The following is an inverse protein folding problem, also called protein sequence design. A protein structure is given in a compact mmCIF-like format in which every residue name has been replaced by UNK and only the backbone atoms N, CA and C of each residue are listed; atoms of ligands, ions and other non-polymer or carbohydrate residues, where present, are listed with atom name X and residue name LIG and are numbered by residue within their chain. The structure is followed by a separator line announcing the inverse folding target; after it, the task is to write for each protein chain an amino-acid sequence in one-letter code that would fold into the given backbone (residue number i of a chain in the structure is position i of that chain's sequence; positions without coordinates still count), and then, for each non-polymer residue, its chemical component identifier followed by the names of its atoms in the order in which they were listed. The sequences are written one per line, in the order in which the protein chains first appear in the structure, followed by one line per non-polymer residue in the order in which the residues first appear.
data_IF_313788984112
#
_entry.id   IF_313788984112
#
_cell.length_a   1.000
_cell.length_b   1.000
_cell.length_c   1.000
_cell.angle_alpha   90.00
_cell.angle_beta   90.00
_cell.angle_gamma   90.00
#
_symmetry.space_group_name_H-M   'P 1'
#
loop_
_entity.id
_entity.type
_entity.pdbx_description
1 polymer ?
#
# COMPACT_ATOMS: atom_id res chain seq x y z
N UNK A 1 17.84 -1.17 -7.98
CA UNK A 1 17.71 -1.32 -9.10
C UNK A 1 16.15 -1.83 -8.34
N UNK A 2 15.61 -2.55 -6.99
CA UNK A 2 14.41 -2.14 -6.49
C UNK A 2 13.35 -0.84 -6.32
N UNK A 3 14.21 0.01 -5.87
CA UNK A 3 13.68 0.77 -5.41
C UNK A 3 13.65 2.02 -6.94
N UNK A 4 14.41 1.76 -8.04
CA UNK A 4 14.34 2.85 -9.02
C UNK A 4 13.10 2.18 -9.66
N UNK A 5 12.37 0.92 -9.89
CA UNK A 5 11.62 -0.03 -10.58
C UNK A 5 10.28 0.80 -9.98
N UNK A 6 9.94 0.50 -8.21
CA UNK A 6 9.13 1.05 -7.17
C UNK A 6 8.61 3.19 -8.22
N UNK A 7 9.66 3.59 -8.11
CA UNK A 7 9.35 4.98 -8.44
C UNK A 7 9.31 5.14 -10.19
N UNK A 8 9.81 4.54 -11.13
CA UNK A 8 9.42 4.87 -11.79
C UNK A 8 7.49 3.78 -12.44
N UNK A 9 7.06 3.13 -11.36
CA UNK A 9 5.75 2.77 -11.57
C UNK A 9 5.04 3.39 -10.91
N UNK A 10 5.31 4.48 -9.63
CA UNK A 10 4.90 5.79 -9.26
C UNK A 10 4.69 7.05 -10.37
N UNK A 11 5.65 7.21 -11.14
CA UNK A 11 5.50 8.02 -11.87
C UNK A 11 4.56 7.53 -13.22
N UNK A 12 4.33 6.27 -13.62
CA UNK A 12 3.36 5.83 -14.49
C UNK A 12 2.26 6.31 -13.64
N UNK A 13 1.90 5.96 -12.69
CA UNK A 13 0.62 5.82 -11.90
C UNK A 13 0.28 7.24 -11.95
N UNK A 14 0.89 8.22 -11.66
CA UNK A 14 0.92 9.41 -11.73
C UNK A 14 0.25 10.21 -13.35
N UNK A 15 1.36 9.91 -13.93
CA UNK A 15 1.37 10.50 -15.52
C UNK A 15 -0.22 9.73 -16.98
N UNK A 16 -0.36 8.67 -16.42
CA UNK A 16 -1.26 7.74 -17.02
C UNK A 16 -2.79 7.98 -15.76
N UNK A 17 -2.66 7.60 -14.77
CA UNK A 17 -3.86 7.62 -13.95
C UNK A 17 -5.29 6.58 -14.38
N UNK A 18 -6.13 7.50 -15.09
CA UNK A 18 -7.25 6.42 -15.61
C UNK A 18 -7.23 5.90 -16.99
N UNK A 19 -6.18 6.39 -17.68
CA UNK A 19 -5.99 5.31 -19.00
C UNK A 19 -4.90 4.59 -19.01
N UNK A 20 -4.32 4.26 -17.84
CA UNK A 20 -3.59 2.75 -17.69
C UNK A 20 -4.60 1.68 -17.39
N UNK A 21 -4.49 0.86 -18.28
CA UNK A 21 -4.86 -0.17 -18.66
C UNK A 21 -5.33 -1.41 -17.17
N UNK A 22 -6.40 -2.05 -16.96
CA UNK A 22 -6.49 -2.70 -15.85
C UNK A 22 -5.78 -3.85 -15.27
N UNK A 23 -4.86 -4.45 -17.22
CA UNK A 23 -4.27 -5.43 -17.15
C UNK A 23 -2.58 -5.06 -17.01
N UNK A 24 -2.28 -4.03 -17.17
CA UNK A 24 -0.77 -3.72 -16.97
C UNK A 24 -1.04 -2.71 -15.54
N UNK A 25 -2.20 -2.09 -14.89
CA UNK A 25 -2.34 -1.71 -13.70
C UNK A 25 -2.04 -3.24 -12.57
N UNK A 26 -2.72 -4.52 -12.82
CA UNK A 26 -2.71 -5.20 -12.09
C UNK A 26 -1.31 -5.89 -12.11
N UNK A 27 -0.94 -6.07 -13.31
CA UNK A 27 0.81 -6.56 -13.15
C UNK A 27 1.78 -5.22 -12.41
N UNK A 28 1.64 -3.52 -12.15
CA UNK A 28 2.09 -2.95 -11.61
C UNK A 28 1.63 -3.42 -9.91
N UNK A 29 0.82 -3.15 -9.82
CA UNK A 29 0.23 -3.41 -8.35
C UNK A 29 1.37 -4.72 -7.99
N UNK A 30 1.35 -6.00 -9.20
CA UNK A 30 1.62 -7.24 -8.50
C UNK A 30 3.57 -7.06 -8.30
N UNK A 31 4.12 -6.51 -8.95
CA UNK A 31 5.18 -5.81 -8.69
C UNK A 31 5.68 -5.20 -7.70
N UNK A 32 4.95 -4.03 -7.47
CA UNK A 32 4.63 -3.54 -5.75
C UNK A 32 5.05 -4.23 -4.81
N UNK A 33 3.73 -5.21 -4.81
CA UNK A 33 3.58 -6.11 -3.81
C UNK A 33 4.63 -7.04 -3.51
N UNK A 34 4.97 -7.86 -4.24
CA UNK A 34 6.26 -8.98 -4.12
C UNK A 34 7.34 -8.10 -3.75
N UNK A 35 7.62 -6.42 -3.97
CA UNK A 35 8.72 -5.74 -3.60
C UNK A 35 8.52 -5.50 -1.68
N UNK A 36 7.20 -5.63 -1.19
CA UNK A 36 7.23 -5.61 -0.25
C UNK A 36 7.29 -6.86 0.76
N UNK A 37 7.68 -8.09 -0.20
CA UNK A 37 7.99 -9.34 0.68
C UNK A 37 9.17 -8.93 1.26
N UNK A 38 9.63 -9.62 2.87
CA UNK A 38 11.17 -9.72 3.23
C UNK A 38 11.26 -8.91 4.49
N UNK A 39 12.44 -8.00 4.35
CA UNK A 39 13.21 -8.07 5.77
C UNK A 39 12.50 -6.15 5.26
N UNK A 40 12.63 -5.07 6.40
CA UNK A 40 13.08 -3.53 6.21
C UNK A 40 14.46 -3.21 5.42
N UNK A 41 13.93 -2.93 4.01
CA UNK A 41 15.77 -2.18 3.76
C UNK A 41 15.27 -0.82 3.45
N UNK A 42 16.39 0.11 3.99
CA UNK A 42 16.81 1.57 3.23
C UNK A 42 15.64 1.97 2.12
N UNK A 43 14.95 2.76 2.21
CA UNK A 43 14.09 2.84 0.67
C UNK A 43 13.23 2.18 0.38
N UNK A 44 12.86 1.23 1.01
CA UNK A 44 11.54 -0.11 0.89
C UNK A 44 10.20 0.85 1.00
N UNK A 45 10.46 2.04 1.77
CA UNK A 45 9.00 3.28 1.97
C UNK A 45 8.60 3.55 0.69
N UNK A 46 9.47 3.42 -0.79
CA UNK A 46 9.50 3.79 -2.11
C UNK A 46 8.20 2.96 -2.26
N UNK A 47 8.20 1.90 -2.17
CA UNK A 47 7.33 0.73 -2.91
C UNK A 47 5.92 1.36 -1.85
N UNK A 48 5.84 1.49 -0.54
CA UNK A 48 4.43 1.93 -0.36
C UNK A 48 3.72 3.37 -0.44
N UNK A 49 4.62 4.12 -0.52
CA UNK A 49 4.61 5.76 -1.87
C UNK A 49 4.43 4.95 -3.33
N UNK A 50 4.45 4.34 -3.63
CA UNK A 50 4.39 4.19 -5.53
C UNK A 50 2.56 3.43 -5.17
N UNK A 51 2.52 2.67 -4.36
CA UNK A 51 1.11 1.74 -3.90
C UNK A 51 -0.05 2.72 -4.09
N UNK A 52 0.52 3.80 -2.89
CA UNK A 52 -0.31 4.81 -2.33
C UNK A 52 -0.57 5.79 -3.85
N UNK A 53 0.06 6.02 -4.22
CA UNK A 53 0.18 7.13 -5.80
C UNK A 53 -1.20 6.11 -6.22
N UNK A 54 -0.46 4.95 -7.11
CA UNK A 54 -1.84 4.15 -7.51
C UNK A 54 -3.15 4.10 -7.11
N UNK A 55 -2.97 4.09 -5.59
CA UNK A 55 -4.06 4.12 -5.26
C UNK A 55 -5.06 5.04 -5.52
N UNK A 56 -4.65 6.29 -5.39
CA UNK A 56 -5.24 7.70 -5.60
C UNK A 56 -5.26 7.67 -7.06
N UNK A 57 -4.25 7.17 -7.63
CA UNK A 57 -4.71 8.32 -9.12
C UNK A 57 -5.13 7.07 -10.44
N UNK A 58 -5.23 5.56 -10.02
CA UNK A 58 -5.78 4.40 -10.66
C UNK A 58 -7.25 4.10 -10.05
N UNK A 59 -7.90 4.86 -9.13
CA UNK A 59 -8.55 4.65 -8.06
C UNK A 59 -9.96 3.72 -9.53
N UNK A 60 -10.53 4.53 -10.19
CA UNK A 60 -11.70 4.02 -10.58
C UNK A 60 -11.63 2.85 -11.54
N UNK A 61 -10.16 2.64 -12.19
CA UNK A 61 -9.54 1.28 -12.53
C UNK A 61 -9.91 0.03 -11.49
N UNK A 62 -8.96 0.33 -10.11
CA UNK A 62 -8.85 -0.64 -8.83
C UNK A 62 -10.15 -0.81 -8.85
N UNK A 63 -11.00 0.18 -8.61
CA UNK A 63 -12.75 -0.31 -7.96
C UNK A 63 -13.38 -1.03 -8.75
N UNK A 64 -13.02 -1.47 -10.42
CA UNK A 64 -13.57 -2.67 -10.95
C UNK A 64 -13.14 -4.04 -10.28
N UNK A 65 -12.41 -3.84 -9.14
CA UNK A 65 -11.24 -5.25 -9.19
C UNK A 65 -11.29 -5.38 -7.15
N UNK A 66 -12.17 -6.03 -6.50
CA UNK A 66 -12.44 -5.97 -5.29
C UNK A 66 -10.89 -6.97 -4.65
N UNK A 67 -11.11 -7.83 -5.23
CA UNK A 67 -9.81 -8.59 -4.88
C UNK A 67 -8.60 -8.24 -4.74
N UNK A 68 -8.28 -7.62 -5.71
CA UNK A 68 -6.99 -6.59 -5.75
C UNK A 68 -6.71 -5.69 -4.32
N UNK A 69 -8.09 -4.98 -4.72
CA UNK A 69 -7.63 -4.10 -3.23
C UNK A 69 -7.75 -4.57 -2.19
N UNK A 70 -8.60 -5.96 -1.83
CA UNK A 70 -8.37 -6.38 -0.58
C UNK A 70 -6.81 -6.64 -0.49
N UNK A 71 -6.16 -7.55 -1.38
CA UNK A 71 -4.84 -7.80 -1.64
C UNK A 71 -3.84 -6.95 -1.29
N UNK A 72 -4.39 -5.49 -1.47
CA UNK A 72 -3.33 -4.23 -1.20
C UNK A 72 -3.18 -4.34 0.73
N UNK A 73 -4.40 -4.31 0.39
CA UNK A 73 -5.14 -3.75 2.02
C UNK A 73 -4.26 -4.64 2.85
N UNK A 74 -4.82 -6.08 2.58
CA UNK A 74 -4.09 -7.07 3.52
C UNK A 74 -2.31 -6.91 3.54
N UNK A 75 -1.97 -6.38 2.36
CA UNK A 75 -0.28 -6.61 2.18
C UNK A 75 0.16 -5.51 3.23
N UNK A 76 -0.36 -4.41 2.88
CA UNK A 76 0.00 -2.95 3.91
C UNK A 76 0.23 -3.19 5.63
N UNK A 77 -1.36 -3.86 5.63
CA UNK A 77 -1.52 -4.21 6.95
C UNK A 77 -0.27 -5.04 7.92
N UNK A 78 0.26 -5.50 6.97
CA UNK A 78 1.53 -6.62 6.96
C UNK A 78 2.73 -5.56 7.20
N UNK A 79 2.64 -4.74 7.04
CA UNK A 79 4.08 -4.01 6.74
C UNK A 79 3.74 -2.86 7.87
N UNK A 80 2.49 -2.67 8.09
CA UNK A 80 2.29 -1.41 9.45
C UNK A 80 2.72 -2.74 10.60
N UNK A 81 2.99 -3.81 10.65
CA UNK A 81 3.59 -4.36 12.07
C UNK A 81 5.25 -4.57 12.00
N UNK A 82 5.66 -4.12 11.23
CA UNK A 82 7.11 -4.12 11.11
C UNK A 82 8.15 -3.20 12.04
N UNK A 83 9.22 -3.65 12.95
CA UNK A 83 9.82 -3.04 13.58
C UNK A 83 10.30 -1.76 13.49
N UNK A 84 10.50 -1.33 12.13
CA UNK A 84 11.37 0.16 12.00
C UNK A 84 9.56 1.12 12.27
N UNK A 85 10.23 1.71 13.07
CA UNK A 85 9.10 3.06 13.08
C UNK A 85 8.80 3.90 12.49
N UNK A 86 9.75 4.80 11.55
CA UNK A 86 10.29 5.25 10.09
C UNK A 86 9.39 4.59 9.13
N UNK A 87 9.48 3.32 8.69
CA UNK A 87 8.62 2.55 7.87
C UNK A 87 7.42 2.34 7.90
N UNK A 88 7.34 2.03 9.58
CA UNK A 88 5.71 1.84 10.06
C UNK A 88 5.04 3.24 9.74
N UNK A 89 5.68 4.21 10.42
CA UNK A 89 4.71 5.23 10.15
C UNK A 89 4.27 5.68 8.47
N UNK A 90 4.97 5.13 7.04
CA UNK A 90 4.60 5.50 6.23
C UNK A 90 3.50 4.38 6.12
N UNK A 91 3.89 3.06 6.25
CA UNK A 91 2.83 1.88 5.72
C UNK A 91 1.37 2.27 6.84
N UNK A 92 1.15 3.17 7.95
CA UNK A 92 0.13 3.21 8.25
C UNK A 92 -0.32 4.20 7.72
N UNK A 93 0.17 5.50 7.41
CA UNK A 93 -0.29 6.77 6.36
C UNK A 93 -1.11 5.96 5.26
N UNK A 94 -0.53 4.92 4.76
CA UNK A 94 -0.85 4.43 3.52
C UNK A 94 -2.02 3.30 3.69
N UNK A 95 -2.08 2.84 5.00
CA UNK A 95 -3.24 2.25 5.23
C UNK A 95 -4.35 3.02 5.18
N UNK A 96 -4.22 4.28 6.50
CA UNK A 96 -5.36 4.92 6.67
C UNK A 96 -6.13 5.70 4.77
N UNK A 97 -5.14 5.71 4.18
CA UNK A 97 -5.62 6.36 3.09
C UNK A 97 -6.34 5.17 2.36
N UNK A 98 -6.51 4.09 2.29
CA UNK A 98 -7.17 3.01 1.75
C UNK A 98 -7.93 2.95 1.73
N UNK A 99 -7.97 3.15 3.52
CA UNK A 99 -9.53 3.11 4.17
C UNK A 99 -10.23 3.62 3.96
N UNK A 100 -9.81 5.55 4.00
CA UNK A 100 -10.72 6.20 3.47
C UNK A 100 -11.26 5.70 2.12
N UNK A 101 -10.62 5.71 1.23
CA UNK A 101 -10.79 5.62 -0.31
C UNK A 101 -11.68 4.47 -0.96
N UNK A 102 -11.46 2.85 -0.25
CA UNK A 102 -12.31 1.70 -0.49
C UNK A 102 -13.16 1.74 0.57
N UNK A 103 -13.33 2.65 1.32
CA UNK A 103 -14.33 2.27 2.86
C UNK A 103 -13.62 0.97 3.48
N UNK A 104 -12.86 0.73 3.82
CA UNK A 104 -12.62 -0.90 4.64
C UNK A 104 -12.65 0.16 6.07
N UNK A 105 -13.62 -0.76 6.91
CA UNK A 105 -13.61 -0.90 8.04
C UNK A 105 -11.93 -0.98 9.02
N UNK A 106 -10.81 -0.60 8.65
CA UNK A 106 -9.92 -0.31 9.65
C UNK A 106 -10.12 -0.49 11.26
N UNK A 107 -11.09 -0.08 11.96
CA UNK A 107 -11.47 0.54 13.40
C UNK A 107 -11.23 -0.74 14.15
N UNK A 108 -11.61 -1.96 14.10
CA UNK A 108 -11.36 -2.86 15.05
C UNK A 108 -10.10 -3.51 14.76
N UNK A 109 -9.40 -3.53 13.32
CA UNK A 109 -8.05 -3.49 13.18
C UNK A 109 -7.26 -3.39 13.78
N UNK A 110 -7.07 -1.50 13.75
CA UNK A 110 -6.34 -0.61 14.46
C UNK A 110 -6.88 -0.58 16.14
N UNK A 111 -7.68 -0.75 16.36
CA UNK A 111 -8.28 -1.12 18.24
C UNK A 111 -7.69 -2.43 18.61
N UNK A 112 -7.51 -3.38 18.17
CA UNK A 112 -6.85 -4.03 18.04
C UNK A 112 -5.39 -4.67 18.33
N UNK A 113 -5.00 -3.58 17.44
CA UNK A 113 -3.36 -3.59 17.27
C UNK A 113 -2.98 -2.70 18.77
N UNK A 114 -3.67 -1.14 18.68
CA UNK A 114 -3.41 -0.17 19.52
C UNK A 114 -3.82 -0.43 20.96
N UNK A 115 -4.79 -1.26 21.68
CA UNK A 115 -4.44 -2.00 23.23
C UNK A 115 -3.54 -3.08 22.95
N UNK A 116 -3.15 -3.87 22.26
CA UNK A 116 -1.81 -4.69 22.65
C UNK A 116 -0.46 -3.74 22.83
N UNK A 117 -0.50 -2.54 22.20
CA UNK A 117 0.66 -1.53 21.52
C UNK A 117 0.79 -0.80 22.68
N UNK A 118 -0.59 0.07 23.21
CA UNK A 118 -0.66 0.73 24.02
C UNK A 118 -1.36 0.51 25.64
N UNK A 119 -2.06 0.00 25.48
CA UNK A 119 -2.76 -1.18 26.71
C UNK A 119 -1.84 -2.23 27.23
N UNK A 120 -0.49 -2.12 27.91
CA UNK A 120 0.14 -2.99 28.69
C UNK A 120 0.38 -2.23 30.10
N UNK A 121 -0.01 -3.15 30.78
CA UNK A 121 -0.07 -2.62 32.41
C UNK A 121 1.53 -2.09 32.43
#
# INVERSE_FOLDING_TARGET
MKIKGARAIQMIGETLKMNLNNEYLFILVELLLKGLYGRVYEGKEYFLRSIETICIHCKDSLKTSSDLVQRIYENILKECKKQSLQYRSVAIRVLSLLADQYNFQVYDLFWTWFEKTFKQP
#
